data_IF_389069781555
#
_entry.id   IF_389069781555
#
_cell.length_a   1.000
_cell.length_b   1.000
_cell.length_c   1.000
_cell.angle_alpha   90.00
_cell.angle_beta   90.00
_cell.angle_gamma   90.00
#
_symmetry.space_group_name_H-M   'P 1'
#
loop_
_entity.id
_entity.type
_entity.pdbx_description
1 polymer ?
#
# COMPACT_ATOMS: atom_id res chain seq x y z
N UNK A 1 2.90 11.33 -1.91
CA UNK A 1 3.59 10.84 -0.77
C UNK A 1 2.98 9.12 -0.38
N UNK A 2 4.11 8.41 -0.21
CA UNK A 2 3.18 6.90 -0.01
C UNK A 2 2.96 6.44 1.30
N UNK A 3 1.24 6.17 1.55
CA UNK A 3 1.47 6.03 3.01
C UNK A 3 1.17 4.63 3.14
N UNK A 4 1.46 3.37 2.15
CA UNK A 4 0.76 2.45 2.55
C UNK A 4 1.00 1.68 4.13
N UNK A 5 2.28 1.91 4.30
CA UNK A 5 2.58 1.83 5.83
C UNK A 5 1.74 2.01 6.94
N UNK A 6 1.25 3.38 7.12
CA UNK A 6 0.59 3.81 7.99
C UNK A 6 -1.12 3.45 7.92
N UNK A 7 -1.62 3.32 6.47
CA UNK A 7 -2.88 2.42 7.00
C UNK A 7 -2.91 0.69 7.12
N UNK A 8 -1.94 0.48 6.53
CA UNK A 8 -1.46 -1.43 6.80
C UNK A 8 -0.96 -1.18 8.92
N UNK A 9 -1.22 0.01 9.33
CA UNK A 9 -0.59 -0.28 10.66
C UNK A 9 -1.82 0.53 11.54
N UNK A 10 -2.69 1.27 11.07
CA UNK A 10 -4.11 1.06 11.47
C UNK A 10 -4.93 -0.02 11.20
N UNK A 11 -4.86 -0.86 10.13
CA UNK A 11 -5.90 -2.02 10.17
C UNK A 11 -4.89 -3.23 11.02
N UNK A 12 -3.66 -2.89 11.46
CA UNK A 12 -3.17 -3.86 12.82
C UNK A 12 -2.36 -5.03 11.89
N UNK A 13 -2.17 -5.09 11.02
CA UNK A 13 -2.15 -6.31 10.21
C UNK A 13 -0.55 -6.04 9.20
N UNK A 14 0.18 -7.65 9.30
CA UNK A 14 1.75 -7.41 9.09
C UNK A 14 1.73 -7.04 7.11
N UNK A 15 2.95 -6.96 6.95
CA UNK A 15 3.20 -6.58 5.77
C UNK A 15 3.23 -8.10 5.20
N UNK A 16 3.32 -9.23 5.62
CA UNK A 16 3.13 -10.52 5.18
C UNK A 16 1.81 -10.76 5.02
N UNK A 17 0.58 -10.51 6.23
CA UNK A 17 -1.01 -10.56 5.60
C UNK A 17 -1.01 -9.72 4.42
N UNK A 18 -0.68 -8.63 4.21
CA UNK A 18 -1.07 -7.63 2.81
C UNK A 18 -0.43 -8.51 1.59
N UNK A 19 1.13 -8.71 1.74
CA UNK A 19 1.40 -9.21 0.47
C UNK A 19 0.55 -10.55 0.61
N UNK A 20 -0.17 -11.24 1.23
CA UNK A 20 -0.40 -12.66 0.84
C UNK A 20 -1.95 -12.12 0.43
N UNK A 21 -2.64 -10.83 0.91
CA UNK A 21 -3.91 -10.34 0.24
C UNK A 21 -3.69 -9.86 -1.35
N UNK A 22 -2.91 -9.43 -1.56
CA UNK A 22 -2.88 -8.70 -2.75
C UNK A 22 -1.77 -9.59 -3.90
N UNK A 23 -1.35 -10.93 -3.66
CA UNK A 23 -0.60 -11.44 -4.38
C UNK A 23 1.21 -11.21 -5.09
N UNK A 24 1.42 -10.50 -3.62
CA UNK A 24 2.68 -10.23 -3.79
C UNK A 24 3.39 -10.68 -2.98
N UNK A 25 4.95 -10.51 -3.09
CA UNK A 25 6.08 -10.84 -1.84
C UNK A 25 5.78 -9.91 -0.70
N UNK A 26 6.52 -10.40 0.22
CA UNK A 26 6.93 -9.40 1.86
C UNK A 26 7.43 -8.50 1.38
N UNK A 27 8.47 -8.61 0.69
CA UNK A 27 9.43 -7.89 -0.11
C UNK A 27 9.45 -7.22 -1.19
N UNK A 28 8.16 -7.19 -1.71
CA UNK A 28 7.06 -6.15 -2.48
C UNK A 28 6.57 -4.90 -1.64
N UNK A 29 6.01 -5.67 -0.70
CA UNK A 29 5.16 -4.63 0.64
C UNK A 29 6.41 -3.36 1.00
N UNK A 30 7.80 -4.36 1.27
CA UNK A 30 8.72 -3.53 2.32
C UNK A 30 8.90 -2.10 1.08
N UNK A 31 9.20 -2.99 -0.11
CA UNK A 31 9.68 -1.77 -1.43
C UNK A 31 9.08 -1.05 -1.06
N UNK A 32 7.86 -0.66 -1.27
CA UNK A 32 6.43 -0.05 -1.70
C UNK A 32 6.98 0.97 -0.16
N UNK A 33 6.91 0.13 0.70
CA UNK A 33 6.41 1.19 2.15
C UNK A 33 7.76 1.79 2.48
N UNK A 34 8.71 2.01 1.24
CA UNK A 34 9.89 2.81 1.66
C UNK A 34 10.23 3.17 0.54
N UNK A 35 9.44 3.49 -0.46
CA UNK A 35 9.84 3.79 -1.52
C UNK A 35 10.96 3.70 -2.87
N UNK A 36 10.77 2.24 -2.59
CA UNK A 36 11.73 1.61 -3.42
C UNK A 36 12.15 0.93 -4.60
N UNK A 37 10.05 1.09 -4.65
CA UNK A 37 9.77 0.74 -6.19
C UNK A 37 8.55 1.53 -6.16
N UNK A 38 8.37 1.85 -7.80
CA UNK A 38 7.07 2.29 -7.97
C UNK A 38 5.89 1.11 -9.20
N UNK A 39 4.93 1.18 -7.74
CA UNK A 39 4.01 -0.05 -8.09
C UNK A 39 3.13 0.26 -9.48
N UNK A 40 2.59 -1.05 -10.07
CA UNK A 40 1.73 -0.33 -11.44
C UNK A 40 0.45 -0.26 -10.96
N UNK A 41 -0.35 0.65 -12.06
CA UNK A 41 -1.55 0.77 -11.41
C UNK A 41 -2.75 0.23 -10.92
N UNK A 42 -2.30 -1.21 -11.54
CA UNK A 42 -2.89 -2.63 -10.55
C UNK A 42 -2.90 -2.92 -9.26
N UNK A 43 -1.20 -2.66 -8.99
CA UNK A 43 -0.93 -3.25 -7.69
C UNK A 43 -1.16 -1.59 -6.78
N UNK A 44 -1.16 -0.61 -7.56
CA UNK A 44 -1.99 0.75 -6.35
C UNK A 44 -3.56 0.18 -6.06
N UNK A 45 -4.03 -0.31 -6.95
CA UNK A 45 -5.64 -0.35 -6.75
C UNK A 45 -5.44 -1.80 -6.10
N UNK A 46 -5.23 -2.42 -5.97
CA UNK A 46 -5.30 -3.60 -5.23
C UNK A 46 -4.68 -3.61 -3.66
N UNK A 47 -3.60 -2.75 -3.04
CA UNK A 47 -3.25 -2.14 -2.15
C UNK A 47 -4.69 -0.82 -1.54
N UNK A 48 -5.26 -0.26 -2.38
CA UNK A 48 -5.76 0.53 -1.72
C UNK A 48 -7.10 -0.12 -1.14
N UNK A 49 -8.12 -1.10 -2.35
CA UNK A 49 -8.91 -1.91 -1.39
C UNK A 49 -8.17 -3.05 -0.50
N UNK A 50 -6.78 -3.41 -0.55
CA UNK A 50 -6.62 -4.28 0.79
C UNK A 50 -6.86 -3.80 1.94
N UNK A 51 -6.51 -2.25 2.09
CA UNK A 51 -6.16 -1.03 3.32
C UNK A 51 -7.30 -0.32 3.28
N UNK A 52 -8.70 -0.56 2.66
CA UNK A 52 -9.66 -0.15 2.68
C UNK A 52 -9.67 1.22 2.40
N UNK A 53 -8.94 1.66 1.75
CA UNK A 53 -8.86 3.30 1.37
C UNK A 53 -9.11 3.42 -0.21
N UNK A 54 -8.61 4.54 -0.66
CA UNK A 54 -8.46 4.97 -2.18
C UNK A 54 -7.49 5.60 -2.28
N UNK A 55 -6.85 5.79 -3.85
CA UNK A 55 -5.66 5.81 -4.31
C UNK A 55 -5.27 7.27 -4.17
N UNK A 56 -6.09 8.30 -3.90
CA UNK A 56 -5.63 9.84 -3.61
C UNK A 56 -5.49 9.62 -2.18
N UNK A 57 -6.40 9.00 -1.35
CA UNK A 57 -5.97 9.27 0.02
C UNK A 57 -4.79 8.12 0.79
N UNK A 58 -4.35 6.80 -0.83
CA UNK A 58 -2.70 6.44 -0.65
C UNK A 58 -1.75 6.90 -0.58
N UNK A 59 -1.68 7.53 -1.82
CA UNK A 59 -0.01 8.09 -2.65
C UNK A 59 -0.28 9.38 -2.84
N UNK A 60 -1.27 10.17 -2.87
CA UNK A 60 -1.27 11.57 -3.07
C UNK A 60 -1.41 12.32 -1.99
N UNK A 61 -1.23 14.05 -1.78
CA UNK A 61 -1.15 14.94 -0.86
C UNK A 61 -2.86 15.54 -0.98
N UNK A 62 -3.89 15.68 -0.53
CA UNK A 62 -5.14 16.55 -0.83
C UNK A 62 -3.91 18.26 -1.17
N UNK A 63 -4.15 18.07 -2.56
CA UNK A 63 -3.22 19.42 -2.71
C UNK A 63 -4.63 20.49 -3.41
N UNK A 64 -5.84 21.11 -2.43
CA UNK A 64 -6.19 21.82 -2.43
C UNK A 64 -5.53 23.29 -2.73
#
# INVERSE_FOLDING_TARGET
>A
MNRVKEFRKELGISQLELAKDIGVSRQTINMIENDKYNPTLELCLNLARSLQTDLNSLFWEDDF
#
